data_IF_547805169650
#
_entry.id   IF_547805169650
#
_cell.length_a   1.000
_cell.length_b   1.000
_cell.length_c   1.000
_cell.angle_alpha   90.00
_cell.angle_beta   90.00
_cell.angle_gamma   90.00
#
_symmetry.space_group_name_H-M   'P 1'
#
loop_
_entity.id
_entity.type
_entity.pdbx_description
1 polymer ?
#
# COMPACT_ATOMS: atom_id res chain seq x y z
N UNK A 1 20.23 -1.86 -5.16
CA UNK A 1 18.73 -2.13 -5.38
C UNK A 1 18.33 -3.50 -5.05
N UNK A 2 17.23 -4.11 -4.20
CA UNK A 2 16.77 -4.83 -3.95
C UNK A 2 15.87 -4.75 -4.16
N UNK A 3 14.90 -5.81 -5.09
CA UNK A 3 13.33 -6.16 -5.10
C UNK A 3 12.70 -6.89 -4.07
N UNK A 4 12.20 -6.28 -3.41
CA UNK A 4 11.11 -6.59 -1.98
C UNK A 4 9.68 -7.65 -2.81
N UNK A 5 9.23 -6.89 -3.56
CA UNK A 5 7.43 -7.33 -4.63
C UNK A 5 8.03 -6.99 -5.93
N UNK A 6 8.22 -8.15 -6.79
CA UNK A 6 7.20 -7.92 -7.88
C UNK A 6 6.19 -8.82 -8.67
N UNK A 7 5.18 -8.23 -8.95
CA UNK A 7 3.81 -8.55 -9.05
C UNK A 7 3.54 -8.86 -10.66
N UNK A 8 4.81 -9.10 -11.50
CA UNK A 8 4.91 -10.53 -12.76
C UNK A 8 4.42 -11.59 -12.65
N UNK A 9 4.98 -12.02 -11.38
CA UNK A 9 4.14 -13.26 -10.92
C UNK A 9 2.96 -13.17 -10.32
N UNK A 10 2.16 -13.74 -10.84
CA UNK A 10 0.52 -13.59 -10.03
C UNK A 10 0.74 -14.00 -8.59
N UNK A 11 1.64 -14.66 -8.43
CA UNK A 11 1.09 -15.48 -6.57
C UNK A 11 2.23 -14.36 -5.42
N UNK A 12 3.01 -13.67 -6.31
CA UNK A 12 3.47 -12.08 -5.40
C UNK A 12 2.51 -11.37 -5.05
N UNK A 13 1.37 -11.66 -5.46
CA UNK A 13 0.29 -10.80 -5.27
C UNK A 13 -0.78 -11.48 -4.13
N UNK A 14 -0.74 -12.94 -4.06
CA UNK A 14 -1.46 -13.49 -2.67
C UNK A 14 -1.06 -12.49 -1.68
N UNK A 15 -0.13 -12.07 -1.06
CA UNK A 15 0.56 -11.96 -0.15
C UNK A 15 -0.19 -10.39 0.63
N UNK A 16 -0.86 -9.41 -0.61
CA UNK A 16 -1.91 -8.50 -0.45
C UNK A 16 -2.90 -8.89 -0.10
N UNK A 17 -3.66 -7.45 0.67
CA UNK A 17 -4.97 -7.58 1.25
C UNK A 17 -5.13 -6.64 1.42
N UNK A 18 -6.72 -6.04 1.40
CA UNK A 18 -7.56 -5.03 1.53
C UNK A 18 -7.64 -4.44 2.60
N UNK A 19 -7.56 -3.49 3.42
CA UNK A 19 -8.02 -2.99 4.73
C UNK A 19 -8.54 -1.88 4.85
N UNK A 20 -10.07 -2.12 5.17
CA UNK A 20 -11.11 -0.84 5.11
C UNK A 20 -11.87 -0.60 6.58
N UNK A 21 -12.52 0.36 6.64
CA UNK A 21 -12.93 1.03 7.68
C UNK A 21 -14.04 0.08 8.75
N UNK A 22 -14.51 -0.96 8.04
CA UNK A 22 -15.89 -1.52 8.24
C UNK A 22 -16.06 -2.29 9.53
N UNK A 23 -15.48 -2.16 10.24
CA UNK A 23 -14.67 -2.86 11.80
C UNK A 23 -16.10 -1.92 12.82
N UNK A 24 -15.55 -0.54 12.58
CA UNK A 24 -16.13 -0.08 13.38
C UNK A 24 -17.70 0.91 12.72
N UNK A 25 -18.01 0.37 12.31
CA UNK A 25 -19.38 0.72 10.98
C UNK A 25 -19.41 1.77 9.85
N UNK A 26 -17.76 1.71 9.38
CA UNK A 26 -16.88 2.20 8.05
C UNK A 26 -17.85 1.34 6.66
N UNK A 27 -18.14 2.53 5.90
CA UNK A 27 -18.59 1.51 4.97
C UNK A 27 -17.82 2.03 3.38
N UNK A 28 -16.21 2.54 3.58
CA UNK A 28 -15.76 1.99 2.16
C UNK A 28 -15.14 1.06 1.98
N UNK A 29 -15.13 1.30 0.63
CA UNK A 29 -14.98 0.13 -0.30
C UNK A 29 -13.57 0.04 -0.77
N UNK A 30 -12.67 -0.99 -0.59
CA UNK A 30 -11.24 -1.39 -1.33
C UNK A 30 -10.54 -2.71 -1.74
N UNK A 31 -10.02 -2.83 -2.34
CA UNK A 31 -10.04 -4.68 -3.51
C UNK A 31 -8.55 -4.27 -3.77
N UNK A 32 -8.07 -5.13 -3.84
CA UNK A 32 -6.37 -5.64 -3.98
C UNK A 32 -6.60 -6.93 -5.54
N UNK A 33 -6.14 -6.58 -6.44
CA UNK A 33 -6.13 -7.79 -7.82
C UNK A 33 -4.43 -7.13 -8.23
N UNK A 34 -4.23 -8.11 -8.81
CA UNK A 34 -2.99 -8.45 -9.61
C UNK A 34 -3.71 -8.42 -11.35
N UNK A 35 -3.49 -7.83 -12.12
CA UNK A 35 -3.61 -7.66 -13.52
C UNK A 35 -3.07 -8.40 -14.04
N UNK A 36 -3.84 -8.99 -15.23
CA UNK A 36 -3.17 -9.45 -16.39
C UNK A 36 -1.61 -9.28 -16.88
N UNK A 37 -0.96 -8.16 -16.49
CA UNK A 37 -0.27 -7.26 -17.21
C UNK A 37 0.78 -6.96 -15.52
N UNK A 38 0.68 -7.91 -14.87
CA UNK A 38 1.86 -7.88 -13.66
C UNK A 38 1.92 -6.74 -12.93
N UNK A 39 0.73 -5.88 -12.53
CA UNK A 39 0.27 -4.63 -11.58
C UNK A 39 0.15 -5.00 -10.71
N UNK A 40 -0.42 -4.87 -9.31
CA UNK A 40 -1.09 -4.85 -8.64
C UNK A 40 -1.83 -3.52 -8.32
N UNK A 41 -3.06 -3.69 -8.80
CA UNK A 41 -3.90 -2.62 -8.41
C UNK A 41 -5.08 -2.45 -7.34
N UNK A 42 -4.90 -1.53 -7.10
CA UNK A 42 -5.52 -1.24 -5.69
C UNK A 42 -6.82 0.26 -5.91
N UNK A 43 -8.11 -0.63 -5.60
CA UNK A 43 -9.43 0.66 -6.37
C UNK A 43 -10.59 0.04 -5.39
N UNK A 44 -11.46 1.29 -5.46
CA UNK A 44 -12.03 0.96 -4.66
C UNK A 44 -13.18 2.31 -4.16
N UNK A 45 -13.77 2.87 -3.15
CA UNK A 45 -14.60 4.32 -3.08
C UNK A 45 -14.26 4.40 -1.17
N UNK A 46 -13.98 5.77 -0.99
CA UNK A 46 -14.12 5.89 0.45
C UNK A 46 -15.65 6.80 0.60
N UNK A 47 -16.57 6.61 1.71
CA UNK A 47 -17.36 6.88 2.46
C UNK A 47 -16.66 7.99 3.48
N UNK A 48 -17.14 8.91 3.90
CA UNK A 48 -17.45 9.92 5.17
C UNK A 48 -18.27 9.64 5.92
N UNK A 49 -19.21 8.66 5.62
CA UNK A 49 -20.65 8.04 6.55
C UNK A 49 -19.75 7.33 7.91
N UNK A 50 -20.13 7.90 9.00
CA UNK A 50 -19.72 6.92 10.33
C UNK A 50 -18.85 7.60 10.47
N UNK A 51 -18.43 9.36 10.57
CA UNK A 51 -17.44 9.65 11.11
C UNK A 51 -15.68 9.72 10.69
N UNK A 52 -15.70 8.82 9.27
CA UNK A 52 -14.51 9.14 8.74
C UNK A 52 -14.54 7.95 7.45
N UNK A 53 -13.36 8.01 7.01
CA UNK A 53 -13.61 7.14 5.82
C UNK A 53 -12.03 6.76 5.64
N UNK A 54 -11.70 5.49 5.71
CA UNK A 54 -10.18 4.71 4.76
C UNK A 54 -10.32 3.59 4.27
N UNK A 55 -9.73 3.24 2.92
CA UNK A 55 -9.02 1.93 2.19
C UNK A 55 -8.08 1.94 1.81
N UNK A 56 -7.70 0.83 2.41
CA UNK A 56 -5.53 0.61 2.33
C UNK A 56 -5.78 -0.59 1.43
N UNK A 57 -4.05 -0.93 1.48
CA UNK A 57 -3.78 -2.59 1.15
C UNK A 57 -2.59 -2.60 2.07
N UNK A 58 -1.85 -3.91 2.41
CA UNK A 58 -1.03 -3.96 3.48
C UNK A 58 -0.54 -5.78 2.48
N UNK A 59 0.74 -5.77 2.72
CA UNK A 59 1.57 -7.07 2.37
C UNK A 59 1.20 -7.93 3.62
N UNK A 60 1.89 -9.27 3.59
CA UNK A 60 1.96 -10.17 4.39
C UNK A 60 3.34 -9.36 4.96
N UNK A 61 3.85 -10.02 6.18
CA UNK A 61 5.23 -9.73 6.75
C UNK A 61 5.87 -10.48 6.02
N UNK A 62 7.18 -10.02 5.36
CA UNK A 62 8.36 -10.50 4.82
C UNK A 62 9.36 -10.54 5.55
N UNK A 63 10.25 -11.58 5.41
CA UNK A 63 11.54 -11.75 6.44
C UNK A 63 12.83 -11.21 5.84
N UNK A 64 12.96 -10.00 5.84
CA UNK A 64 13.83 -9.60 5.35
C UNK A 64 14.32 -8.51 6.06
N UNK A 65 15.72 -8.33 5.75
CA UNK A 65 17.16 -7.18 6.33
C UNK A 65 17.18 -6.21 5.44
N UNK A 66 16.47 -5.55 5.88
CA UNK A 66 17.11 -3.75 4.81
C UNK A 66 17.62 -2.69 5.62
N UNK A 67 18.39 -3.56 6.61
CA UNK A 67 19.61 -2.50 7.32
C UNK A 67 20.80 -2.06 6.83
N UNK A 68 21.28 -2.53 5.38
CA UNK A 68 22.26 -1.88 4.15
C UNK A 68 21.23 -1.35 3.06
N UNK A 69 20.49 -0.74 3.19
CA UNK A 69 19.46 0.13 2.49
C UNK A 69 18.89 1.37 3.14
N UNK A 70 19.17 2.31 2.40
CA UNK A 70 18.88 4.02 3.27
C UNK A 70 17.31 4.23 2.95
N UNK A 71 16.64 3.53 2.38
CA UNK A 71 15.51 3.91 1.55
C UNK A 71 14.88 2.93 1.15
N UNK A 72 13.42 2.82 0.41
CA UNK A 72 12.35 1.76 0.03
C UNK A 72 11.82 2.76 -0.80
N UNK A 73 11.88 2.45 -2.76
CA UNK A 73 11.34 2.96 -3.74
C UNK A 73 9.96 1.69 -4.36
N UNK A 74 9.13 2.73 -4.28
CA UNK A 74 7.78 1.72 -5.35
C UNK A 74 7.70 2.99 -6.25
N UNK A 75 7.56 2.07 -7.21
CA UNK A 75 6.88 2.92 -8.74
C UNK A 75 5.11 2.41 -8.57
N UNK A 76 4.72 3.73 -8.94
CA UNK A 76 3.51 3.60 -8.41
C UNK A 76 2.74 4.52 -9.85
N UNK A 77 1.55 4.14 -10.00
CA UNK A 77 0.40 5.44 -11.04
C UNK A 77 -0.85 5.30 -10.00
N UNK A 78 -0.88 6.77 -9.77
CA UNK A 78 -2.15 6.94 -9.07
C UNK A 78 -3.27 8.16 -9.58
N UNK A 79 -4.04 8.36 -9.08
CA UNK A 79 -5.20 9.45 -9.41
C UNK A 79 -5.44 10.77 -8.72
N UNK A 80 -3.75 11.34 -8.94
CA UNK A 80 -4.04 12.50 -8.40
C UNK A 80 -3.93 12.71 -6.77
N UNK A 81 -4.31 12.35 -5.53
CA UNK A 81 -4.60 11.88 -4.35
C UNK A 81 -2.78 11.54 -3.92
N UNK A 82 -2.95 12.23 -2.73
CA UNK A 82 -1.32 12.34 -1.83
C UNK A 82 -2.46 10.97 -0.60
N UNK A 83 -0.93 9.80 -0.88
CA UNK A 83 -1.36 8.84 0.32
C UNK A 83 -0.25 8.53 1.34
N UNK A 84 -0.79 7.61 2.25
CA UNK A 84 0.31 7.58 3.78
C UNK A 84 1.24 6.32 2.74
N UNK A 85 2.27 5.62 3.09
CA UNK A 85 3.19 4.63 3.24
C UNK A 85 3.31 4.08 4.39
N UNK A 86 3.25 3.50 5.10
CA UNK A 86 3.59 2.44 6.43
C UNK A 86 3.97 1.36 6.53
N UNK A 87 5.18 1.46 6.49
CA UNK A 87 6.46 0.25 7.20
C UNK A 87 6.40 0.16 8.38
N UNK A 88 5.80 -1.79 8.55
CA UNK A 88 5.89 -1.51 9.99
C UNK A 88 7.05 -3.23 10.23
N UNK A 89 7.50 -2.47 10.96
CA UNK A 89 8.79 -3.42 11.89
C UNK A 89 8.23 -4.58 12.84
N UNK A 90 9.10 -5.49 12.97
CA UNK A 90 8.82 -6.14 14.37
C UNK A 90 9.85 -5.06 15.59
N UNK A 91 10.60 -4.01 15.57
CA UNK A 91 10.75 -3.31 16.13
C UNK A 91 9.31 -2.49 16.72
N UNK A 92 9.19 -2.62 18.02
CA UNK A 92 7.75 -1.86 18.50
C UNK A 92 8.22 -0.35 18.76
N UNK A 93 7.63 0.66 17.99
CA UNK A 93 7.51 1.79 18.47
C UNK A 93 6.77 2.87 18.75
N UNK A 94 6.12 3.95 19.29
CA UNK A 94 5.01 4.54 19.78
C UNK A 94 4.12 5.03 18.93
N UNK A 95 4.24 5.73 17.57
CA UNK A 95 3.16 5.15 16.50
C UNK A 95 2.65 4.41 16.12
N UNK A 96 3.25 3.21 16.16
CA UNK A 96 2.75 1.65 15.77
C UNK A 96 3.91 1.55 14.22
N UNK A 97 3.80 2.17 13.73
CA UNK A 97 4.60 2.07 12.23
C UNK A 97 5.46 3.88 11.36
N UNK A 98 6.58 3.26 11.30
CA UNK A 98 6.83 4.29 10.19
C UNK A 98 6.31 4.35 8.66
N UNK A 99 5.88 6.40 9.03
CA UNK A 99 5.27 6.71 7.65
C UNK A 99 5.73 7.70 6.99
N UNK A 100 5.50 7.58 5.49
CA UNK A 100 5.74 8.34 4.76
C UNK A 100 4.66 9.06 4.09
N UNK A 101 4.61 9.90 3.99
CA UNK A 101 3.46 10.58 2.45
C UNK A 101 4.01 10.98 1.37
N UNK A 102 3.60 10.70 -0.17
CA UNK A 102 4.28 10.91 -1.42
C UNK A 102 2.55 11.15 -2.25
N UNK A 103 2.95 11.92 -3.32
CA UNK A 103 1.77 12.81 -3.83
C UNK A 103 1.75 11.73 -5.38
N UNK A 104 0.42 11.65 -5.96
CA UNK A 104 0.74 11.12 -6.95
C UNK A 104 0.12 11.95 -8.24
N UNK A 105 1.01 11.58 -9.11
CA UNK A 105 0.07 12.36 -10.51
C UNK A 105 -0.75 11.46 -11.10
N UNK A 106 -2.17 12.09 -11.50
CA UNK A 106 -3.13 11.17 -12.01
C UNK A 106 -2.83 10.77 -13.30
N UNK A 107 -3.18 9.41 -13.90
CA UNK A 107 -2.63 8.58 -14.63
C UNK A 107 -1.63 8.24 -15.25
N UNK A 108 -0.34 8.79 -14.12
CA UNK A 108 1.29 8.65 -14.59
C UNK A 108 1.98 7.53 -13.64
N UNK A 109 2.64 6.88 -14.31
CA UNK A 109 4.27 6.26 -13.45
C UNK A 109 5.31 7.04 -12.90
N UNK A 110 5.03 6.66 -11.47
CA UNK A 110 6.31 7.72 -11.07
C UNK A 110 6.94 6.37 -10.10
N UNK A 111 8.32 6.59 -9.91
CA UNK A 111 9.14 6.27 -9.24
C UNK A 111 9.66 6.80 -7.65
N UNK A 112 8.88 6.84 -6.56
CA UNK A 112 8.98 7.27 -5.33
C UNK A 112 9.97 6.94 -4.10
N UNK A 113 10.62 7.61 -3.41
CA UNK A 113 12.10 6.89 -2.84
C UNK A 113 11.86 7.93 -1.53
#
# INVERSE_FOLDING_TARGET
MQTIFSFDDRQAGDSWRAVNDNVMGGVSTGRVRITDGGILEFSGSISLENNGGFASIRSRRADIDLSEFDGLLIRVRGDGKRYDFNLRTDVLIMAGSYRAKFQTDADRWQEIY
#
